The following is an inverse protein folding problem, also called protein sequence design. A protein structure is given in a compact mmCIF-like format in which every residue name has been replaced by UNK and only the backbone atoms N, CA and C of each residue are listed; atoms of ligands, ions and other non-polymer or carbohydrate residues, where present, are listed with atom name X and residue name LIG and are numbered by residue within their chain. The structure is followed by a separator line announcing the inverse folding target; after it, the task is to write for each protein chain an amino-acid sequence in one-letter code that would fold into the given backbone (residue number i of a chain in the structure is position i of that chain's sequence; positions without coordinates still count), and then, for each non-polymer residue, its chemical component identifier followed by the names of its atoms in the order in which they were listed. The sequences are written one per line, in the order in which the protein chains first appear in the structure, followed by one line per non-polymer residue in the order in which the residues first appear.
data_IF_673339357023
#
_entry.id   IF_673339357023
#
_cell.length_a   1.000
_cell.length_b   1.000
_cell.length_c   1.000
_cell.angle_alpha   90.00
_cell.angle_beta   90.00
_cell.angle_gamma   90.00
#
_symmetry.space_group_name_H-M   'P 1'
#
loop_
_entity.id
_entity.type
_entity.pdbx_description
1 polymer ?
#
# COMPACT_ATOMS: atom_id res chain seq x y z
N UNK A 1 -5.37 -17.34 5.32
CA UNK A 1 -5.68 -16.16 4.05
C UNK A 1 -4.26 -16.13 3.83
N UNK A 2 -3.96 -16.85 1.82
CA UNK A 2 -3.10 -15.96 1.71
C UNK A 2 -3.81 -14.33 1.19
N UNK A 3 -2.41 -13.67 1.41
CA UNK A 3 -2.43 -12.07 1.45
C UNK A 3 -2.45 -11.50 0.21
N UNK A 4 -3.02 -10.44 -0.71
CA UNK A 4 -2.90 -10.61 -2.03
C UNK A 4 -1.82 -9.59 -1.89
N UNK A 5 -1.04 -9.74 -2.01
CA UNK A 5 0.38 -9.02 -1.95
C UNK A 5 0.98 -9.02 -3.48
N UNK A 6 1.07 -7.62 -3.81
CA UNK A 6 1.87 -6.91 -4.66
C UNK A 6 3.09 -6.98 -4.54
N UNK A 7 4.65 -7.36 -4.87
CA UNK A 7 5.42 -7.01 -4.66
C UNK A 7 5.72 -5.70 -5.84
N UNK A 8 5.74 -4.35 -5.53
CA UNK A 8 6.24 -3.68 -6.15
C UNK A 8 7.43 -3.26 -6.28
N UNK A 9 8.29 -4.00 -5.31
CA UNK A 9 9.76 -4.41 -5.35
C UNK A 9 10.17 -4.71 -6.85
N UNK A 10 9.90 -5.52 -7.01
CA UNK A 10 9.98 -6.04 -8.70
C UNK A 10 10.33 -4.90 -9.84
N UNK A 11 9.31 -3.79 -9.20
CA UNK A 11 8.97 -2.52 -10.21
C UNK A 11 10.54 -1.77 -10.16
N UNK A 12 11.00 -0.66 -11.40
CA UNK A 12 11.69 0.25 -11.53
C UNK A 12 11.13 0.89 -10.10
N UNK A 13 12.72 1.59 -9.47
CA UNK A 13 12.42 2.22 -8.19
C UNK A 13 11.42 3.83 -8.16
N UNK A 14 11.75 4.32 -9.12
CA UNK A 14 11.20 5.57 -9.75
C UNK A 14 9.73 5.76 -9.85
N UNK A 15 8.99 4.36 -10.50
CA UNK A 15 7.52 4.31 -10.70
C UNK A 15 7.16 4.00 -9.08
N UNK A 16 7.69 3.12 -8.50
CA UNK A 16 7.12 3.40 -7.14
C UNK A 16 7.02 3.79 -6.59
N UNK A 17 8.29 5.22 -6.70
CA UNK A 17 8.20 6.28 -5.92
C UNK A 17 6.88 7.08 -6.44
N UNK A 18 6.97 7.27 -7.46
CA UNK A 18 5.39 8.17 -8.58
C UNK A 18 4.52 7.21 -7.98
N UNK A 19 4.58 6.01 -8.06
CA UNK A 19 2.99 5.39 -7.68
C UNK A 19 2.53 5.80 -5.96
N UNK A 20 3.47 5.64 -5.17
CA UNK A 20 3.54 6.32 -3.80
C UNK A 20 2.79 7.84 -3.65
N UNK A 21 3.72 8.07 -4.21
CA UNK A 21 2.97 9.61 -4.00
C UNK A 21 1.55 9.91 -5.09
N UNK A 22 1.13 9.14 -5.67
CA UNK A 22 -0.37 9.69 -6.04
C UNK A 22 -1.15 8.66 -5.29
N UNK A 23 -0.64 7.65 -5.22
CA UNK A 23 -1.45 6.93 -3.56
C UNK A 23 -1.99 7.52 -2.82
N UNK A 24 -0.89 8.52 -1.64
CA UNK A 24 -0.84 8.84 -0.58
C UNK A 24 -1.37 10.37 -1.01
N UNK A 25 -1.29 11.16 -2.45
CA UNK A 25 -2.03 12.46 -2.31
C UNK A 25 -2.99 12.71 -3.01
N UNK A 26 -3.71 11.19 -3.25
CA UNK A 26 -5.15 11.78 -4.39
C UNK A 26 -6.26 11.70 -3.34
N UNK A 27 -7.15 12.66 -2.93
CA UNK A 27 -8.33 12.50 -2.51
C UNK A 27 -9.56 11.70 -3.07
N UNK A 28 -9.21 11.03 -3.90
CA UNK A 28 -10.13 10.62 -4.42
C UNK A 28 -10.91 9.17 -3.90
N UNK A 29 -9.58 8.83 -2.71
CA UNK A 29 -9.99 7.24 -1.64
C UNK A 29 -10.65 7.77 -1.09
N UNK A 30 -12.25 7.02 -0.83
CA UNK A 30 -12.97 7.69 0.30
C UNK A 30 -12.26 7.18 1.76
N UNK A 31 -12.79 7.45 2.97
CA UNK A 31 -12.95 7.29 4.07
C UNK A 31 -10.80 7.00 4.45
N UNK A 32 -10.15 7.06 3.38
CA UNK A 32 -8.65 6.94 3.24
C UNK A 32 -7.95 7.50 4.88
N UNK A 33 -7.16 6.45 5.58
CA UNK A 33 -6.26 7.39 6.54
C UNK A 33 -4.94 6.97 5.85
N UNK A 34 -4.31 7.83 6.19
CA UNK A 34 -3.03 8.04 5.11
C UNK A 34 -2.00 8.17 6.27
N UNK A 35 -0.96 7.36 6.99
CA UNK A 35 0.34 7.43 8.26
C UNK A 35 1.49 6.91 7.69
N UNK A 36 2.48 7.26 8.32
CA UNK A 36 3.89 6.79 8.49
C UNK A 36 4.05 6.16 9.35
N UNK A 37 4.32 4.86 9.73
CA UNK A 37 5.16 4.10 11.04
C UNK A 37 6.45 3.66 11.40
N UNK A 38 6.75 3.68 12.04
CA UNK A 38 8.58 3.17 12.62
C UNK A 38 7.88 1.86 13.45
N UNK A 39 8.52 0.91 12.93
CA UNK A 39 8.85 -0.67 13.92
C UNK A 39 10.52 -0.43 14.02
N UNK A 40 10.21 0.04 15.64
CA UNK A 40 11.89 -0.97 15.89
C UNK A 40 11.73 -2.00 15.92
N UNK A 41 12.69 -2.90 15.42
CA UNK A 41 12.89 -4.22 14.94
C UNK A 41 12.59 -4.66 16.56
N UNK A 42 12.76 -4.36 17.70
CA UNK A 42 12.90 -4.79 19.06
C UNK A 42 11.42 -4.86 19.83
N UNK A 43 10.15 -4.52 19.10
CA UNK A 43 9.21 -3.93 19.70
C UNK A 43 8.27 -4.45 18.82
N UNK A 44 7.60 -5.64 18.68
CA UNK A 44 6.75 -5.77 17.42
C UNK A 44 5.24 -5.66 17.97
N UNK A 45 4.91 -5.14 19.31
CA UNK A 45 3.75 -4.98 20.23
C UNK A 45 3.07 -3.43 20.02
N UNK A 46 4.37 -2.51 19.55
CA UNK A 46 3.71 -0.84 19.57
C UNK A 46 4.51 -0.27 18.84
N UNK A 47 3.08 0.15 17.75
CA UNK A 47 3.39 0.81 16.34
C UNK A 47 3.90 2.69 17.24
N UNK A 48 5.19 2.76 16.96
CA UNK A 48 5.48 4.06 17.89
C UNK A 48 5.54 5.04 16.49
N UNK A 49 4.34 5.84 16.07
CA UNK A 49 3.90 6.62 14.79
C UNK A 49 5.25 7.57 14.91
N UNK A 50 6.21 7.91 13.98
CA UNK A 50 7.19 8.66 13.51
C UNK A 50 6.28 10.04 13.46
N UNK A 51 6.91 11.20 14.60
CA UNK A 51 5.87 12.65 14.47
C UNK A 51 6.40 13.65 13.55
N UNK A 52 7.44 13.13 12.98
CA UNK A 52 8.09 14.08 11.99
C UNK A 52 8.34 13.52 10.41
N UNK A 53 8.06 12.21 10.27
CA UNK A 53 8.37 11.93 9.10
C UNK A 53 7.35 12.24 7.86
N UNK A 54 7.81 12.51 6.58
CA UNK A 54 7.09 12.94 5.63
C UNK A 54 6.97 11.69 5.04
N UNK A 55 6.24 12.17 3.52
CA UNK A 55 6.38 11.02 2.18
C UNK A 55 7.49 11.44 1.82
N UNK A 56 8.20 12.69 1.50
CA UNK A 56 9.38 12.87 1.37
C UNK A 56 10.64 12.55 1.52
N UNK A 57 10.53 12.41 2.97
CA UNK A 57 11.77 11.98 3.66
C UNK A 57 11.43 10.10 3.32
N UNK A 58 10.54 9.75 3.67
CA UNK A 58 10.54 8.34 3.58
C UNK A 58 10.57 7.94 1.84
N UNK A 59 9.82 8.72 1.14
CA UNK A 59 10.71 8.35 -0.75
C UNK A 59 12.61 8.88 -0.53
N UNK A 60 12.79 9.80 -0.09
CA UNK A 60 14.21 9.76 -0.24
C UNK A 60 15.26 8.61 -0.14
N UNK A 61 14.98 7.83 1.12
CA UNK A 61 15.41 6.54 1.75
C UNK A 61 15.70 5.85 0.76
N UNK A 62 14.54 5.70 -0.09
CA UNK A 62 14.09 4.35 -0.66
C UNK A 62 15.27 4.17 -2.06
N UNK A 63 15.59 2.59 -1.52
CA UNK A 63 16.48 2.21 -3.07
C UNK A 63 16.25 1.00 -3.49
N UNK A 64 16.73 0.36 -4.03
CA UNK A 64 16.42 -1.03 -4.98
C UNK A 64 16.67 -2.41 -4.25
N UNK A 65 16.87 -1.91 -2.91
CA UNK A 65 16.66 -2.93 -1.31
C UNK A 65 15.35 -3.31 -1.16
N UNK A 66 14.49 -1.94 -0.88
CA UNK A 66 13.54 -1.79 -0.36
C UNK A 66 12.76 -3.02 -0.88
N UNK A 67 11.61 -3.41 0.23
CA UNK A 67 10.50 -4.28 -0.40
C UNK A 67 8.86 -3.52 0.03
N UNK A 68 8.38 -3.04 -1.00
CA UNK A 68 7.51 -2.53 -1.04
C UNK A 68 6.18 -3.87 -1.50
N UNK A 69 5.25 -4.08 -0.45
CA UNK A 69 4.35 -4.39 -0.85
C UNK A 69 2.87 -4.09 -1.08
N UNK A 70 2.42 -3.91 -1.72
CA UNK A 70 0.92 -4.11 -1.99
C UNK A 70 0.05 -4.45 -1.74
N UNK A 71 -0.46 -4.83 -0.37
CA UNK A 71 -1.53 -5.48 0.21
C UNK A 71 -3.35 -5.43 0.33
N UNK A 72 -4.13 -6.06 -1.07
CA UNK A 72 -5.25 -5.80 -1.58
C UNK A 72 -6.09 -6.56 -0.29
N UNK A 73 -6.45 -6.14 0.73
CA UNK A 73 -7.37 -6.52 2.04
C UNK A 73 -6.53 -7.20 3.39
N UNK A 74 -7.37 -6.67 3.59
CA UNK A 74 -6.93 -6.51 5.54
C UNK A 74 -7.50 -7.65 6.34
N UNK A 75 -6.81 -7.76 7.28
CA UNK A 75 -7.07 -8.93 7.92
C UNK A 75 -8.22 -8.88 8.89
N UNK A 76 -9.13 -7.90 8.58
CA UNK A 76 -10.29 -7.21 9.20
C UNK A 76 -11.32 -7.23 7.50
N UNK A 77 -12.15 -7.40 7.63
CA UNK A 77 -13.32 -7.98 6.17
C UNK A 77 -13.53 -7.42 5.70
N UNK A 78 -13.53 -5.64 5.83
CA UNK A 78 -13.45 -4.56 4.83
C UNK A 78 -12.66 -3.60 4.69
N UNK A 79 -11.43 -3.14 4.78
CA UNK A 79 -10.39 -2.91 4.03
C UNK A 79 -9.44 -2.79 3.40
N UNK A 80 -8.57 -2.05 2.62
CA UNK A 80 -7.69 -2.49 1.43
C UNK A 80 -6.58 -1.60 2.49
N UNK A 81 -5.12 -2.15 2.37
CA UNK A 81 -4.48 -1.48 3.28
C UNK A 81 -2.50 -1.34 2.13
N UNK A 82 -2.72 -0.63 1.64
CA UNK A 82 -1.40 -0.45 1.03
C UNK A 82 0.16 0.20 1.94
N UNK A 83 1.14 -1.00 1.44
CA UNK A 83 2.10 -0.91 2.63
C UNK A 83 3.46 -0.58 1.73
N UNK A 84 4.39 0.64 2.20
CA UNK A 84 5.76 0.42 1.54
C UNK A 84 6.34 -0.24 3.03
N UNK A 85 7.51 -1.16 2.79
CA UNK A 85 8.42 -0.86 3.99
C UNK A 85 10.11 -0.84 3.64
N UNK A 86 10.78 -0.35 4.57
CA UNK A 86 12.19 -0.38 4.46
C UNK A 86 13.31 -0.72 5.77
N UNK A 87 14.19 -1.37 5.70
CA UNK A 87 15.21 -1.91 6.94
C UNK A 87 16.35 -0.76 6.68
N UNK A 88 16.17 0.12 7.46
CA UNK A 88 16.96 0.97 7.72
C UNK A 88 18.16 1.23 9.12
N UNK A 89 19.17 0.92 9.43
CA UNK A 89 20.00 0.81 10.53
C UNK A 89 19.36 0.22 11.67
N UNK A 90 18.51 -0.85 12.01
CA UNK A 90 17.85 -1.75 12.48
C UNK A 90 16.20 -1.30 13.06
N UNK A 91 15.99 -0.30 12.14
CA UNK A 91 14.82 -0.35 12.29
C UNK A 91 13.84 -0.18 10.44
N UNK A 92 12.53 -0.60 10.41
CA UNK A 92 11.33 -0.77 10.18
C UNK A 92 10.58 0.66 9.82
N UNK A 93 10.61 1.24 8.53
CA UNK A 93 9.95 2.44 8.37
C UNK A 93 8.63 1.86 7.28
N UNK A 94 7.75 2.48 7.07
CA UNK A 94 6.43 2.45 6.29
C UNK A 94 5.67 3.63 6.31
N UNK A 95 5.39 3.56 4.84
CA UNK A 95 3.93 4.33 4.64
C UNK A 95 2.88 3.58 4.22
N UNK A 96 1.88 3.65 5.00
CA UNK A 96 0.20 3.10 4.73
C UNK A 96 -0.51 4.04 4.62
N UNK A 97 -1.45 3.58 3.60
CA UNK A 97 -2.72 4.20 3.00
C UNK A 97 -3.94 3.25 3.43
N UNK A 98 -4.89 3.42 4.51
CA UNK A 98 -6.10 2.33 4.27
C UNK A 98 -7.23 3.12 4.48
N UNK A 99 -8.04 2.10 3.47
CA UNK A 99 -9.24 2.64 3.12
C UNK A 99 -10.29 1.56 2.83
N UNK A 100 -11.55 1.59 2.97
CA UNK A 100 -12.30 0.83 2.91
C UNK A 100 -12.16 0.22 1.30
N UNK A 101 -12.46 -1.44 1.56
CA UNK A 101 -12.63 -1.93 0.07
C UNK A 101 -14.14 -2.07 -1.14
N UNK A 102 -14.01 -0.79 -1.57
CA UNK A 102 -15.01 -0.81 -1.97
C UNK A 102 -14.81 -0.21 -3.71
N UNK A 103 -15.80 -0.40 -4.71
CA UNK A 103 -15.48 -0.45 -6.04
C UNK A 103 -14.72 0.91 -6.16
N UNK A 104 -15.13 2.49 -6.13
CA UNK A 104 -14.48 3.32 -6.21
C UNK A 104 -13.19 3.52 -5.49
N UNK A 105 -12.87 2.94 -4.47
CA UNK A 105 -11.63 2.73 -4.16
C UNK A 105 -10.31 2.09 -4.54
N UNK A 106 -11.01 0.83 -5.45
CA UNK A 106 -10.63 -0.36 -6.05
C UNK A 106 -10.11 0.88 -7.57
N UNK A 107 -11.04 1.16 -7.97
CA UNK A 107 -10.79 2.02 -9.27
C UNK A 107 -9.91 2.81 -9.40
N UNK A 108 -9.96 3.96 -8.21
CA UNK A 108 -8.81 4.80 -8.16
C UNK A 108 -7.27 4.01 -7.93
N UNK A 109 -7.29 3.50 -7.63
CA UNK A 109 -5.89 2.58 -7.22
C UNK A 109 -5.57 1.77 -8.10
N UNK A 110 -6.51 1.34 -9.40
CA UNK A 110 -6.58 0.58 -10.14
C UNK A 110 -6.14 1.29 -11.22
N UNK A 111 -6.73 2.63 -11.38
CA UNK A 111 -6.26 3.89 -12.43
C UNK A 111 -4.81 4.14 -12.11
N UNK A 112 -4.51 4.65 -10.54
CA UNK A 112 -2.95 5.05 -10.77
C UNK A 112 -2.24 4.30 -10.88
N UNK A 113 -2.26 3.16 -10.39
CA UNK A 113 -1.22 1.95 -11.08
C UNK A 113 -1.05 1.11 -12.52
N UNK A 114 -2.42 1.60 -13.58
CA UNK A 114 -2.50 1.70 -14.75
C UNK A 114 -1.74 2.52 -14.89
N UNK A 115 -1.78 3.74 -14.71
CA UNK A 115 -1.42 4.91 -15.28
C UNK A 115 0.54 4.79 -14.59
N UNK A 116 0.53 4.67 -13.64
CA UNK A 116 2.11 4.35 -13.45
C UNK A 116 2.99 3.31 -14.07
N UNK A 117 2.49 2.27 -14.14
CA UNK A 117 3.15 1.11 -14.03
C UNK A 117 3.05 0.54 -15.99
N UNK A 118 1.68 1.09 -16.55
CA UNK A 118 1.37 0.64 -17.53
C UNK A 118 0.84 -0.86 -17.75
N UNK A 119 0.49 -1.57 -17.23
CA UNK A 119 -0.20 -2.39 -16.50
C UNK A 119 -1.52 -2.70 -15.68
N UNK A 120 -1.91 -4.08 -16.25
CA UNK A 120 -3.64 -4.04 -15.32
C UNK A 120 -3.31 -4.56 -13.91
N UNK A 121 -3.43 -3.80 -12.21
CA UNK A 121 -3.38 -3.82 -11.66
C UNK A 121 -3.60 -5.56 -11.47
N UNK A 122 -4.81 -6.32 -11.98
CA UNK A 122 -5.10 -7.76 -12.62
C UNK A 122 -4.56 -8.58 -12.50
N UNK A 123 -3.58 -7.82 -13.59
CA UNK A 123 -2.33 -8.96 -13.72
C UNK A 123 -1.48 -9.65 -12.56
N UNK A 124 -1.88 -8.96 -11.89
CA UNK A 124 -1.39 -9.43 -10.71
C UNK A 124 -2.48 -10.03 -9.37
N UNK A 125 -2.47 -11.31 -9.43
CA UNK A 125 -3.30 -12.35 -9.12
C UNK A 125 -4.44 -11.61 -7.62
N UNK A 126 -5.77 -11.73 -8.18
CA UNK A 126 -6.97 -11.02 -7.44
C UNK A 126 -7.39 -12.15 -6.57
N UNK A 127 -7.71 -12.63 -5.48
CA UNK A 127 -8.58 -13.53 -4.70
C UNK A 127 -9.69 -13.51 -5.55
N UNK A 128 -9.84 -14.85 -5.58
CA UNK A 128 -11.94 -15.58 -5.97
C UNK A 128 -12.82 -14.61 -4.68
N UNK A 129 -12.79 -14.07 -3.45
CA UNK A 129 -13.55 -13.62 -2.91
C UNK A 129 -13.83 -12.32 -3.21
N UNK A 130 -13.55 -11.44 -3.84
CA UNK A 130 -14.25 -10.19 -4.28
C UNK A 130 -14.92 -10.18 -5.43
N UNK A 131 -15.13 -11.01 -6.05
CA UNK A 131 -16.17 -11.77 -7.11
C UNK A 131 -17.33 -12.20 -6.25
N UNK A 132 -17.43 -13.00 -5.46
CA UNK A 132 -18.32 -13.13 -4.37
C UNK A 132 -18.73 -12.37 -3.59
N UNK A 133 -18.42 -10.95 -2.87
CA UNK A 133 -18.62 -9.93 -2.45
C UNK A 133 -19.36 -9.11 -3.42
N UNK A 134 -19.00 -8.78 -4.78
CA UNK A 134 -20.08 -7.83 -5.76
C UNK A 134 -21.09 -9.37 -6.11
N UNK A 135 -20.96 -10.14 -6.02
CA UNK A 135 -22.59 -11.41 -6.45
C UNK A 135 -23.60 -11.32 -4.89
N UNK A 136 -22.94 -10.92 -3.71
CA UNK A 136 -23.88 -10.95 -2.73
C UNK A 136 -24.13 -9.51 -1.99
N UNK A 137 -23.81 -8.45 -2.40
CA UNK A 137 -24.32 -6.79 -2.34
C UNK A 137 -24.65 -6.37 -3.72
N UNK A 138 -25.11 -6.70 -4.75
CA UNK A 138 -25.28 -6.57 -5.97
C UNK A 138 -26.67 -6.40 -6.05
#
# INVERSE_FOLDING_TARGET
MQRNQIHLSKKPLEHNQIFLRELYSTEELEDARKWFDKLDCRESAARQRDLDMTLDDFLELMDDSFLIVFQIGSPFSGKIRYCSSSIMKKSDHFVWVECPLNGRNYEVVRGIYQKVFGEDIESVPVPKGLEEYHRRHG
#
